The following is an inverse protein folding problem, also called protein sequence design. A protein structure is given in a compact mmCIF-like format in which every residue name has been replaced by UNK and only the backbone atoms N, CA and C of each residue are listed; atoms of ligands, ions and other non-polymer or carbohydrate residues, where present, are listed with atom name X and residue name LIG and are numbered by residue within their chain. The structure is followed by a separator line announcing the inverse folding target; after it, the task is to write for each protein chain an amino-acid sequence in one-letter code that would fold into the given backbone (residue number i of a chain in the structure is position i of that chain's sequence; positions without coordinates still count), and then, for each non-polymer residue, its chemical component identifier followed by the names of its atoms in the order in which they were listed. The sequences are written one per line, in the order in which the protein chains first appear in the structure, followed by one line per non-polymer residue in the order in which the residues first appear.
data_IF_250622090007
#
_entry.id   IF_250622090007
#
_cell.length_a   1.000
_cell.length_b   1.000
_cell.length_c   1.000
_cell.angle_alpha   90.00
_cell.angle_beta   90.00
_cell.angle_gamma   90.00
#
_symmetry.space_group_name_H-M   'P 1'
#
loop_
_entity.id
_entity.type
_entity.pdbx_description
1 polymer ?
#
# COMPACT_ATOMS: atom_id res chain seq x y z
N UNK A 1 21.73 1.38 -7.38
CA UNK A 1 21.24 0.62 -6.50
C UNK A 1 20.90 -0.62 -7.37
N UNK A 2 21.56 -1.27 -7.17
CA UNK A 2 20.56 -3.20 -7.88
C UNK A 2 20.52 -3.65 -6.38
N UNK A 3 19.22 -2.85 -6.05
CA UNK A 3 18.20 -4.14 -4.92
C UNK A 3 17.74 -5.44 -5.36
N UNK A 4 18.11 -6.16 -4.30
CA UNK A 4 17.45 -7.23 -4.12
C UNK A 4 16.39 -8.01 -5.32
N UNK A 5 15.33 -6.36 -5.24
CA UNK A 5 13.95 -6.80 -6.23
C UNK A 5 14.57 -6.62 -7.35
N UNK A 6 15.36 -5.77 -8.18
CA UNK A 6 15.87 -5.77 -9.58
C UNK A 6 16.57 -7.16 -9.85
N UNK A 7 17.62 -7.65 -8.86
CA UNK A 7 18.18 -9.17 -8.85
C UNK A 7 17.29 -9.96 -9.47
N UNK A 8 16.08 -10.19 -8.60
CA UNK A 8 14.69 -10.75 -8.37
C UNK A 8 13.96 -10.82 -10.49
N UNK A 9 13.86 -10.04 -10.71
CA UNK A 9 13.22 -9.05 -11.58
C UNK A 9 13.91 -9.62 -13.19
N UNK A 10 15.02 -9.73 -12.97
CA UNK A 10 16.16 -10.10 -14.52
C UNK A 10 16.00 -11.43 -14.52
N UNK A 11 15.55 -11.87 -13.22
CA UNK A 11 15.35 -13.83 -13.89
C UNK A 11 13.87 -13.89 -14.04
N UNK A 12 13.58 -12.95 -14.50
CA UNK A 12 11.52 -13.08 -14.59
C UNK A 12 10.55 -13.74 -13.63
N UNK A 13 11.22 -13.75 -12.51
CA UNK A 13 10.77 -13.59 -11.17
C UNK A 13 9.70 -12.03 -10.81
N UNK A 14 8.54 -12.82 -9.79
CA UNK A 14 7.97 -11.18 -9.56
C UNK A 14 8.81 -10.94 -7.93
N UNK A 15 9.32 -9.68 -7.92
CA UNK A 15 9.85 -9.27 -6.31
C UNK A 15 8.66 -8.40 -5.63
N UNK A 16 8.35 -8.69 -4.55
CA UNK A 16 7.45 -8.43 -3.58
C UNK A 16 7.81 -6.44 -3.71
N UNK A 17 7.26 -5.58 -3.76
CA UNK A 17 7.24 -3.99 -3.68
C UNK A 17 7.54 -4.03 -2.40
N UNK A 18 8.09 -4.66 -1.35
CA UNK A 18 7.91 -3.98 0.16
C UNK A 18 8.60 -2.84 0.32
N UNK A 19 8.92 -1.93 -0.39
CA UNK A 19 9.14 -1.05 -0.26
C UNK A 19 8.24 0.13 -0.11
N UNK A 20 7.27 -0.24 -1.37
CA UNK A 20 5.83 0.68 -1.17
C UNK A 20 5.12 0.85 0.33
N UNK A 21 4.81 -0.04 0.92
CA UNK A 21 3.76 0.26 2.21
C UNK A 21 4.73 1.57 3.05
N UNK A 22 5.99 1.31 3.42
CA UNK A 22 6.15 2.67 4.49
C UNK A 22 6.72 3.38 3.74
N UNK A 23 6.67 3.60 1.79
CA UNK A 23 6.85 5.21 1.71
C UNK A 23 5.65 5.70 1.17
N UNK A 24 4.81 4.58 1.44
CA UNK A 24 3.26 4.93 1.34
C UNK A 24 2.45 5.78 2.78
N UNK A 25 3.23 5.10 3.90
CA UNK A 25 2.88 5.58 5.01
C UNK A 25 3.41 6.90 5.45
N UNK A 26 4.74 6.96 5.16
CA UNK A 26 5.59 8.83 4.82
C UNK A 26 4.91 9.46 4.21
N UNK A 27 4.49 9.34 2.99
CA UNK A 27 4.00 10.09 1.86
C UNK A 27 2.96 10.58 2.80
N UNK A 28 1.67 9.84 2.69
CA UNK A 28 0.31 10.40 3.31
C UNK A 28 0.42 11.09 4.44
N UNK A 29 1.55 10.70 5.61
CA UNK A 29 1.64 10.99 6.94
C UNK A 29 2.00 12.67 6.63
N UNK A 30 3.41 12.60 6.14
CA UNK A 30 4.50 14.09 5.91
C UNK A 30 4.02 14.52 4.71
N UNK A 31 2.96 14.22 3.89
CA UNK A 31 2.23 15.41 3.04
C UNK A 31 3.35 14.94 1.65
N UNK A 32 4.10 14.08 1.96
CA UNK A 32 5.91 14.32 1.19
C UNK A 32 6.05 12.77 -0.24
N UNK A 33 5.76 13.51 -1.14
CA UNK A 33 5.77 12.36 -1.97
C UNK A 33 7.59 11.73 -2.63
N UNK A 34 8.54 12.90 -2.74
CA UNK A 34 9.83 12.80 -3.09
C UNK A 34 10.11 11.54 -2.82
N UNK A 35 9.99 10.60 -2.25
CA UNK A 35 11.01 9.27 -1.96
C UNK A 35 9.89 8.17 -2.45
N UNK A 36 8.63 8.81 -2.71
CA UNK A 36 7.55 7.57 -3.44
C UNK A 36 7.74 8.06 -4.90
N UNK A 37 8.18 8.72 -5.41
CA UNK A 37 8.00 9.21 -6.65
C UNK A 37 9.58 8.55 -7.12
N UNK A 38 10.44 8.96 -6.58
CA UNK A 38 12.30 8.57 -7.31
C UNK A 38 11.97 7.19 -7.38
N UNK A 39 11.29 6.47 -5.97
CA UNK A 39 11.38 4.43 -6.03
C UNK A 39 9.95 4.16 -6.96
N UNK A 40 9.00 4.95 -7.40
CA UNK A 40 8.30 4.75 -8.73
C UNK A 40 9.13 4.82 -10.18
N UNK A 41 10.02 5.51 -10.21
CA UNK A 41 10.63 6.06 -11.58
C UNK A 41 11.87 4.72 -11.90
N UNK A 42 12.14 4.39 -10.39
CA UNK A 42 12.85 3.16 -10.03
C UNK A 42 12.84 1.79 -9.96
N UNK A 43 11.31 1.21 -9.81
CA UNK A 43 10.80 0.20 -9.45
C UNK A 43 10.89 -1.26 -10.61
N UNK A 44 11.27 -2.00 -10.22
CA UNK A 44 11.08 -3.16 -11.55
C UNK A 44 9.48 -3.38 -11.48
N UNK A 45 9.23 -3.35 -12.88
CA UNK A 45 7.96 -2.88 -13.57
C UNK A 45 6.93 -4.37 -13.26
N UNK A 46 7.46 -5.39 -13.01
CA UNK A 46 6.89 -6.90 -12.99
C UNK A 46 6.88 -7.74 -11.37
N UNK A 47 6.72 -6.37 -10.21
CA UNK A 47 6.29 -6.41 -8.70
C UNK A 47 4.98 -7.03 -8.27
N UNK A 48 5.15 -7.75 -7.40
CA UNK A 48 3.84 -7.83 -6.68
C UNK A 48 3.34 -6.91 -5.63
N UNK A 49 2.54 -6.12 -6.16
CA UNK A 49 2.36 -4.63 -5.19
C UNK A 49 2.06 -5.03 -3.35
N UNK A 50 2.23 -4.55 -2.77
CA UNK A 50 1.26 -4.93 -1.41
C UNK A 50 1.47 -3.44 -0.99
N UNK A 51 0.26 -3.17 0.07
CA UNK A 51 0.24 -2.73 1.54
C UNK A 51 0.56 -3.15 2.98
N UNK A 52 -0.19 -4.22 2.55
CA UNK A 52 -0.53 -5.36 3.77
C UNK A 52 -0.61 -6.59 3.69
N UNK A 53 0.12 -7.30 4.59
CA UNK A 53 0.84 -9.21 4.45
C UNK A 53 -0.13 -9.78 5.76
N UNK A 54 0.53 -10.79 5.73
CA UNK A 54 0.25 -11.67 6.85
C UNK A 54 1.08 -11.34 7.87
N UNK A 55 2.40 -11.11 7.57
CA UNK A 55 3.54 -9.96 8.78
C UNK A 55 3.35 -8.68 8.55
N UNK A 56 4.25 -8.13 9.69
CA UNK A 56 4.15 -6.57 9.71
C UNK A 56 4.67 -5.95 8.45
N UNK A 57 4.88 -4.65 8.73
CA UNK A 57 4.91 -3.93 7.30
C UNK A 57 6.63 -3.74 7.60
N UNK A 58 7.40 -4.22 6.36
CA UNK A 58 9.43 -4.34 6.49
C UNK A 58 9.73 -2.92 6.23
N UNK A 59 10.27 -2.29 7.47
CA UNK A 59 11.45 -1.29 7.27
C UNK A 59 12.52 -1.42 6.44
N UNK A 60 13.12 -2.63 6.04
CA UNK A 60 14.10 -2.78 5.71
C UNK A 60 14.32 -2.72 4.44
N UNK A 61 13.35 -2.97 3.69
CA UNK A 61 13.37 -1.98 1.97
C UNK A 61 13.12 -1.06 2.23
N UNK A 62 13.35 0.07 3.09
CA UNK A 62 13.45 1.43 2.45
C UNK A 62 14.69 1.76 2.79
N UNK A 63 15.35 0.97 3.75
CA UNK A 63 16.60 1.31 3.82
C UNK A 63 17.38 1.93 2.76
N UNK A 64 18.14 2.90 2.66
CA UNK A 64 18.41 3.58 1.29
C UNK A 64 17.87 4.20 0.64
N UNK A 65 16.70 4.00 0.56
CA UNK A 65 15.47 4.93 0.09
C UNK A 65 14.95 5.62 0.70
N UNK A 66 14.09 5.84 2.04
CA UNK A 66 13.94 6.96 2.59
C UNK A 66 15.16 6.98 3.68
N UNK A 67 15.20 8.49 4.25
CA UNK A 67 16.61 8.80 4.97
C UNK A 67 16.11 8.32 6.57
N UNK A 68 17.19 8.15 7.16
CA UNK A 68 17.11 7.58 8.34
C UNK A 68 16.44 8.34 9.08
N UNK A 69 16.88 9.29 9.64
CA UNK A 69 15.84 10.43 10.74
C UNK A 69 14.39 10.29 10.06
N UNK A 70 13.60 10.13 8.35
CA UNK A 70 12.42 9.82 8.35
C UNK A 70 11.93 8.77 8.44
N UNK A 71 12.95 7.69 8.35
CA UNK A 71 12.56 6.16 9.00
C UNK A 71 12.33 6.20 10.84
N UNK A 72 12.91 6.43 11.54
CA UNK A 72 12.84 7.22 12.92
C UNK A 72 11.28 7.87 12.84
N UNK A 73 11.23 8.98 12.49
CA UNK A 73 10.06 9.81 12.60
C UNK A 73 8.70 9.24 12.03
N UNK A 74 8.96 7.83 11.26
CA UNK A 74 7.69 7.05 10.79
C UNK A 74 7.51 5.93 11.60
N UNK A 75 8.40 5.48 12.17
CA UNK A 75 8.23 4.47 13.30
C UNK A 75 7.67 4.77 14.55
N UNK A 76 7.93 6.28 15.18
CA UNK A 76 7.86 7.01 16.47
C UNK A 76 6.15 7.32 16.52
N UNK A 77 5.59 7.73 14.77
CA UNK A 77 4.61 8.26 14.72
C UNK A 77 3.69 6.61 14.74
N UNK A 78 4.06 5.75 14.24
CA UNK A 78 3.35 4.10 13.90
C UNK A 78 3.03 3.55 15.38
N UNK A 79 4.26 3.53 16.42
CA UNK A 79 4.57 2.75 17.91
C UNK A 79 3.39 3.03 18.35
N UNK A 80 2.57 4.60 18.53
CA UNK A 80 1.41 4.10 19.31
C UNK A 80 0.17 3.58 18.67
N UNK A 81 0.03 3.14 17.86
CA UNK A 81 -0.79 2.55 16.95
C UNK A 81 -0.09 0.89 16.85
N UNK A 82 1.07 0.70 16.41
CA UNK A 82 1.49 -0.93 16.93
C UNK A 82 1.40 -1.20 17.99
N UNK A 83 1.44 -2.65 17.86
CA UNK A 83 2.48 -3.67 18.86
C UNK A 83 3.47 -3.32 18.68
N UNK A 84 4.20 -4.14 20.35
CA UNK A 84 5.29 -3.68 19.78
C UNK A 84 6.73 -3.92 18.77
N UNK A 85 7.63 -3.44 18.49
CA UNK A 85 7.98 -3.78 17.03
C UNK A 85 8.78 -4.93 16.82
N UNK A 86 8.62 -5.67 15.96
CA UNK A 86 9.71 -6.88 15.97
C UNK A 86 10.85 -6.82 15.50
N UNK A 87 11.82 -6.74 16.42
CA UNK A 87 13.17 -6.04 16.69
C UNK A 87 13.98 -7.37 16.18
N UNK A 88 14.73 -7.24 15.46
CA UNK A 88 16.08 -8.18 15.19
C UNK A 88 16.92 -9.14 16.76
N UNK A 89 16.45 -8.79 17.99
CA UNK A 89 17.06 -8.78 19.20
C UNK A 89 15.99 -10.27 19.80
N UNK A 90 14.66 -9.91 19.47
CA UNK A 90 13.66 -10.77 20.15
C UNK A 90 14.06 -12.38 19.51
N UNK A 91 15.08 -12.74 18.98
CA UNK A 91 15.10 -14.18 18.59
C UNK A 91 15.90 -14.66 19.44
N UNK A 92 16.18 -14.86 20.84
CA UNK A 92 16.53 -15.41 22.06
C UNK A 92 15.77 -17.32 21.52
N UNK A 93 14.97 -16.97 20.75
CA UNK A 93 14.47 -18.43 19.72
C UNK A 93 14.79 -19.17 18.47
N UNK A 94 15.80 -19.09 18.62
CA UNK A 94 16.54 -19.13 17.17
C UNK A 94 15.83 -20.23 15.91
N UNK A 95 14.53 -20.60 16.33
CA UNK A 95 13.72 -20.98 15.28
C UNK A 95 12.75 -20.57 14.43
N UNK A 96 12.77 -19.02 14.45
CA UNK A 96 11.87 -18.23 13.51
C UNK A 96 12.93 -17.53 12.27
N UNK A 97 12.87 -18.14 10.97
CA UNK A 97 13.47 -17.71 10.28
C UNK A 97 12.90 -16.80 9.51
N UNK A 98 12.99 -14.95 10.23
CA UNK A 98 12.39 -14.01 9.67
C UNK A 98 12.32 -12.52 11.08
N UNK A 99 13.40 -12.49 11.69
CA UNK A 99 13.20 -11.42 12.33
C UNK A 99 14.13 -9.99 11.83
N UNK A 100 13.24 -9.73 11.25
CA UNK A 100 13.54 -8.51 10.25
C UNK A 100 12.60 -6.95 11.10
N UNK A 101 13.32 -5.96 11.01
CA UNK A 101 12.25 -4.84 11.82
C UNK A 101 11.06 -4.48 10.67
N UNK A 102 10.24 -5.07 11.76
CA UNK A 102 8.37 -4.73 11.17
C UNK A 102 7.48 -4.16 12.09
N UNK A 103 6.53 -3.44 11.57
CA UNK A 103 5.60 -2.70 12.11
C UNK A 103 4.62 -3.51 12.30
N UNK A 104 4.27 -4.45 13.60
CA UNK A 104 3.07 -5.38 13.78
C UNK A 104 1.39 -4.26 14.01
N UNK A 105 1.18 -3.73 13.09
CA UNK A 105 -0.17 -2.94 13.14
C UNK A 105 -0.97 -3.62 11.65
N UNK A 106 -2.43 -2.96 11.91
CA UNK A 106 -3.03 -3.02 10.15
C UNK A 106 -2.51 -2.32 9.66
N UNK A 107 -2.36 -2.62 8.04
CA UNK A 107 -2.35 -1.00 7.84
C UNK A 107 -3.45 0.00 8.15
N UNK A 108 -4.29 -0.01 8.19
CA UNK A 108 -5.27 1.07 8.02
C UNK A 108 -5.47 1.74 9.58
N UNK A 109 -4.98 0.85 10.32
CA UNK A 109 -4.71 1.78 11.86
C UNK A 109 -3.44 2.37 11.76
N UNK A 110 -2.55 1.67 11.15
CA UNK A 110 -0.57 2.54 10.69
C UNK A 110 -1.36 4.01 10.38
N UNK A 111 -2.53 4.06 9.74
CA UNK A 111 -3.47 5.59 8.50
C UNK A 111 -4.52 5.78 9.66
N UNK A 112 -4.74 5.93 10.84
CA UNK A 112 -5.04 6.51 11.50
C UNK A 112 -6.82 6.22 11.30
N UNK A 113 -6.49 5.26 11.18
CA UNK A 113 -8.57 4.96 10.63
C UNK A 113 -8.59 6.12 9.70
N UNK A 114 -8.24 6.61 8.48
CA UNK A 114 -8.85 7.74 7.94
C UNK A 114 -9.15 7.09 6.40
N UNK A 115 -10.13 7.02 6.50
CA UNK A 115 -10.93 6.80 5.07
C UNK A 115 -10.18 6.99 3.35
N UNK A 116 -10.11 8.25 3.51
CA UNK A 116 -9.58 8.86 1.97
C UNK A 116 -8.55 8.79 2.47
N UNK A 117 -7.23 8.81 3.24
CA UNK A 117 -6.00 8.75 3.23
C UNK A 117 -5.70 6.89 3.03
N UNK A 118 -6.70 5.87 3.37
CA UNK A 118 -6.49 4.62 2.79
C UNK A 118 -6.39 4.12 1.38
N UNK A 119 -7.92 5.02 1.12
CA UNK A 119 -7.92 4.89 -0.64
C UNK A 119 -7.22 5.74 -1.62
N UNK A 120 -6.45 6.59 -1.14
CA UNK A 120 -5.65 7.27 -1.86
C UNK A 120 -4.25 6.20 -2.03
N UNK A 121 -3.62 5.37 -0.84
CA UNK A 121 -2.75 4.40 -0.60
C UNK A 121 -3.12 3.59 -1.94
N UNK A 122 -4.59 2.54 -1.30
CA UNK A 122 -4.68 1.73 -1.98
C UNK A 122 -4.74 2.42 -3.74
N UNK A 123 -5.30 3.16 -3.86
CA UNK A 123 -5.19 4.25 -5.40
C UNK A 123 -4.02 3.90 -6.26
N UNK A 124 -2.80 4.61 -5.37
CA UNK A 124 -1.46 4.47 -5.57
C UNK A 124 -1.16 3.09 -5.66
N UNK A 125 -1.40 1.79 -5.24
CA UNK A 125 -1.17 0.66 -5.09
C UNK A 125 -1.27 0.36 -6.45
N UNK A 126 -2.57 0.40 -7.02
CA UNK A 126 -3.30 0.19 -7.71
C UNK A 126 -2.40 0.17 -9.47
N UNK A 127 -2.18 1.86 -9.12
CA UNK A 127 -1.44 2.58 -10.73
C UNK A 127 -0.03 2.43 -10.57
N UNK A 128 0.10 1.34 -9.22
CA UNK A 128 1.93 1.34 -9.02
C UNK A 128 2.27 0.18 -10.22
N UNK A 129 3.04 0.07 -10.64
CA UNK A 129 3.53 -1.00 -11.97
C UNK A 129 3.47 -2.32 -11.01
N UNK A 130 2.85 -3.32 -11.90
CA UNK A 130 2.99 -4.89 -11.08
C UNK A 130 2.19 -5.58 -10.79
N UNK A 131 1.33 -6.58 -9.92
CA UNK A 131 -0.04 -7.15 -10.00
C UNK A 131 -0.15 -6.51 -8.49
N UNK A 132 -1.31 -5.96 -8.31
CA UNK A 132 -1.59 -5.61 -6.83
C UNK A 132 -2.34 -7.09 -6.24
N UNK A 133 -1.44 -7.23 -5.50
CA UNK A 133 -2.07 -8.14 -3.68
C UNK A 133 -2.83 -7.05 -2.84
N UNK A 134 -4.23 -7.19 -2.36
CA UNK A 134 -5.00 -6.98 -1.15
C UNK A 134 -5.03 -8.11 -0.03
N UNK A 135 -4.48 -7.59 1.24
CA UNK A 135 -4.53 -9.11 2.23
C UNK A 135 -5.85 -8.56 2.53
N UNK A 136 -6.90 -9.87 3.26
CA UNK A 136 -8.19 -9.77 3.43
C UNK A 136 -8.09 -8.31 4.68
N UNK A 137 -7.95 -8.49 5.19
CA UNK A 137 -8.04 -7.17 6.63
C UNK A 137 -8.28 -6.27 6.09
N UNK A 138 -7.08 -6.03 4.90
CA UNK A 138 -7.00 -4.55 4.96
C UNK A 138 -8.55 -4.26 3.52
N UNK A 139 -8.92 -5.60 3.03
CA UNK A 139 -10.15 -5.64 1.34
C UNK A 139 -10.56 -4.89 2.71
N UNK A 140 -11.43 -5.61 4.32
CA UNK A 140 -12.60 -5.55 5.07
C UNK A 140 -11.96 -4.02 5.99
N UNK A 141 -11.04 -2.80 5.37
CA UNK A 141 -10.60 -1.39 6.26
C UNK A 141 -10.67 -2.10 8.16
N UNK A 142 -9.73 -3.78 8.19
CA UNK A 142 -9.66 -4.18 9.42
C UNK A 142 -8.68 -3.83 10.25
N UNK A 143 -9.02 -3.37 11.53
CA UNK A 143 -8.47 -2.74 12.57
C UNK A 143 -7.50 -3.88 13.59
N UNK A 144 -6.47 -3.34 14.14
CA UNK A 144 -5.90 -4.14 14.93
C UNK A 144 -6.29 -4.95 15.95
N UNK A 145 -5.86 -6.16 16.03
CA UNK A 145 -7.11 -7.47 16.78
C UNK A 145 -6.07 -7.58 18.35
N UNK A 146 -6.18 -6.53 19.48
CA UNK A 146 -5.48 -6.48 20.34
C UNK A 146 -5.50 -7.74 21.18
N UNK A 147 -6.70 -8.28 21.54
CA UNK A 147 -7.49 -9.60 21.99
C UNK A 147 -6.58 -10.50 21.50
N UNK A 148 -6.88 -10.98 19.78
CA UNK A 148 -6.45 -12.20 19.35
C UNK A 148 -4.68 -12.08 19.66
N UNK A 149 -3.97 -10.55 19.43
CA UNK A 149 -2.70 -11.02 19.86
C UNK A 149 -2.41 -11.44 21.61
N UNK A 150 -3.47 -10.31 22.43
CA UNK A 150 -2.88 -11.16 23.58
C UNK A 150 -2.97 -12.46 24.02
N UNK A 151 -4.53 -13.05 23.29
CA UNK A 151 -4.72 -14.89 23.58
C UNK A 151 -3.73 -15.23 22.87
N UNK A 152 -2.80 -15.18 22.07
CA UNK A 152 -2.24 -16.08 20.92
C UNK A 152 -0.64 -15.78 21.43
N UNK A 153 -0.17 -14.92 22.12
CA UNK A 153 1.02 -14.11 22.12
C UNK A 153 1.88 -14.21 21.14
N UNK A 154 1.65 -13.68 20.11
CA UNK A 154 1.91 -13.83 18.24
C UNK A 154 1.33 -12.21 18.12
N UNK A 155 2.57 -11.17 17.87
CA UNK A 155 2.59 -10.08 18.16
C UNK A 155 2.29 -9.71 16.36
N UNK A 156 2.10 -10.45 15.35
CA UNK A 156 1.25 -10.56 14.17
C UNK A 156 0.01 -10.87 14.19
N UNK A 157 -0.56 -11.65 15.37
CA UNK A 157 -1.78 -11.41 15.24
C UNK A 157 -2.73 -10.58 15.78
N UNK A 158 -2.39 -9.26 15.73
CA UNK A 158 -3.07 -8.01 15.53
C UNK A 158 -3.31 -7.41 14.38
N UNK A 159 -2.96 -8.19 13.15
CA UNK A 159 -3.06 -8.34 11.78
C UNK A 159 -3.78 -9.25 10.81
N UNK A 160 -4.14 -10.56 11.71
CA UNK A 160 -4.90 -11.80 11.96
C UNK A 160 -6.20 -12.22 11.74
N UNK A 161 -6.86 -11.21 12.33
CA UNK A 161 -8.12 -11.33 12.56
C UNK A 161 -9.23 -12.38 11.71
N UNK A 162 -9.76 -13.34 12.45
CA UNK A 162 -10.68 -14.40 12.25
C UNK A 162 -11.92 -13.74 12.09
N UNK A 163 -12.25 -13.71 11.14
CA UNK A 163 -13.78 -12.61 10.46
C UNK A 163 -15.20 -14.20 10.43
N UNK A 164 -16.06 -13.57 11.29
CA UNK A 164 -17.36 -14.49 10.31
C UNK A 164 -18.21 -14.26 9.51
N UNK A 165 -18.60 -14.75 9.03
CA UNK A 165 -19.28 -14.27 7.49
C UNK A 165 -20.35 -13.25 8.06
N UNK A 166 -21.24 -13.16 9.27
CA UNK A 166 -22.05 -11.94 9.86
C UNK A 166 -20.85 -11.10 9.73
N UNK A 167 -19.59 -10.88 10.46
CA UNK A 167 -18.66 -9.70 10.62
C UNK A 167 -18.33 -9.16 9.43
N UNK A 168 -18.10 -10.08 8.16
CA UNK A 168 -17.93 -10.26 6.86
C UNK A 168 -19.18 -9.27 6.06
N UNK A 169 -19.99 -9.46 6.44
CA UNK A 169 -21.15 -9.01 5.51
C UNK A 169 -21.97 -7.66 5.98
N UNK A 170 -21.12 -7.34 7.30
CA UNK A 170 -21.49 -6.08 7.76
C UNK A 170 -20.31 -5.36 7.36
N UNK A 171 -18.80 -5.66 7.23
CA UNK A 171 -17.64 -5.02 7.16
C UNK A 171 -17.48 -4.18 5.38
N UNK A 172 -18.52 -5.73 4.53
CA UNK A 172 -18.42 -4.90 3.33
C UNK A 172 -19.54 -3.55 2.91
N UNK A 173 -20.02 -3.71 3.71
CA UNK A 173 -21.26 -2.47 3.61
C UNK A 173 -20.69 -1.14 3.96
N UNK A 174 -18.83 -0.76 4.74
CA UNK A 174 -18.65 -0.04 5.04
C UNK A 174 -18.34 0.57 3.74
N UNK A 175 -18.91 2.74 4.02
CA UNK A 175 -18.16 2.95 2.80
C UNK A 175 -16.73 3.18 2.21
N UNK A 176 -15.70 2.96 3.21
CA UNK A 176 -14.55 2.62 2.99
C UNK A 176 -13.89 1.73 2.15
N UNK A 177 -14.79 0.36 2.41
CA UNK A 177 -14.80 -1.25 1.64
C UNK A 177 -15.67 -0.77 0.73
N UNK A 178 -16.56 -0.74 -0.09
CA UNK A 178 -18.00 0.07 -0.92
C UNK A 178 -16.25 1.31 -2.01
N UNK A 179 -15.83 1.65 -1.38
CA UNK A 179 -14.76 2.55 -2.43
C UNK A 179 -13.62 1.82 -2.72
N UNK A 180 -12.90 0.93 -1.60
CA UNK A 180 -11.64 -0.08 -1.82
C UNK A 180 -12.83 -0.82 -2.85
N UNK A 181 -14.03 -1.68 -3.11
CA UNK A 181 -14.20 -2.76 -4.41
C UNK A 181 -14.25 -1.98 -5.37
N UNK A 182 -15.06 -0.77 -5.58
CA UNK A 182 -15.14 0.12 -6.87
C UNK A 182 -13.78 0.55 -7.36
N UNK A 183 -12.57 0.52 -6.70
CA UNK A 183 -11.68 0.44 -7.02
C UNK A 183 -10.62 -0.35 -7.60
N UNK A 184 -11.17 -1.49 -6.78
CA UNK A 184 -10.56 -2.67 -7.55
C UNK A 184 -11.18 -3.27 -8.76
N UNK A 185 -12.53 -3.04 -8.98
CA UNK A 185 -13.40 -3.47 -10.11
C UNK A 185 -12.64 -2.65 -11.62
N UNK A 186 -12.19 -1.04 -10.80
CA UNK A 186 -11.65 -0.23 -11.88
C UNK A 186 -10.10 -1.29 -12.31
N UNK A 187 -9.03 -1.42 -11.24
CA UNK A 187 -7.99 -1.67 -11.50
C UNK A 187 -7.97 -2.72 -12.71
N UNK A 188 -9.06 -3.91 -12.15
CA UNK A 188 -9.59 -5.39 -12.69
C UNK A 188 -9.55 -5.65 -14.43
N UNK A 189 -10.68 -4.26 -14.69
CA UNK A 189 -11.22 -4.33 -16.17
C UNK A 189 -10.81 -3.03 -17.09
N UNK A 190 -10.01 -1.85 -16.27
CA UNK A 190 -9.78 -0.87 -17.40
C UNK A 190 -9.03 -1.49 -17.69
N UNK A 191 -8.74 -1.19 -19.60
CA UNK A 191 -7.62 -1.54 -20.19
C UNK A 191 -6.57 -0.79 -20.49
N UNK A 192 -6.43 0.26 -19.66
CA UNK A 192 -5.30 0.85 -19.62
C UNK A 192 -4.33 0.58 -19.49
N UNK A 193 -4.17 -0.66 -18.07
CA UNK A 193 -3.27 -1.57 -16.98
C UNK A 193 -2.90 -2.18 -18.09
N UNK A 194 -2.86 -2.94 -19.31
CA UNK A 194 -2.56 -3.80 -19.94
C UNK A 194 -1.11 -2.56 -20.35
N UNK A 195 -1.10 -1.57 -20.63
CA UNK A 195 -0.11 -0.90 -21.32
C UNK A 195 1.29 -0.21 -21.02
N UNK A 196 1.18 1.17 -20.85
CA UNK A 196 2.52 1.91 -20.35
C UNK A 196 2.35 2.20 -19.10
N UNK A 197 2.78 2.49 -17.86
CA UNK A 197 3.13 3.47 -16.75
C UNK A 197 3.16 4.25 -17.08
N UNK A 198 2.99 5.52 -17.25
CA UNK A 198 3.29 6.81 -17.13
C UNK A 198 3.55 7.68 -15.30
N UNK A 199 4.74 8.20 -15.01
CA UNK A 199 4.24 9.05 -13.77
C UNK A 199 5.00 10.22 -14.54
N UNK A 200 3.39 11.05 -13.96
CA UNK A 200 3.91 12.65 -14.66
C UNK A 200 3.83 13.35 -13.76
N UNK A 201 4.32 14.73 -13.91
CA UNK A 201 4.66 15.35 -13.05
C UNK A 201 3.97 16.15 -11.98
N UNK A 202 3.82 16.63 -10.77
CA UNK A 202 3.61 16.91 -9.29
C UNK A 202 4.11 17.47 -8.52
N UNK A 203 3.89 18.18 -8.18
CA UNK A 203 4.96 19.07 -6.45
C UNK A 203 4.70 17.92 -5.86
N UNK A 204 5.84 18.14 -4.80
CA UNK A 204 6.11 16.76 -3.62
C UNK A 204 4.61 16.68 -2.85
N UNK A 205 3.58 17.56 -2.46
CA UNK A 205 2.58 17.19 -1.97
C UNK A 205 1.49 16.41 -2.83
N UNK A 206 2.10 16.25 -3.90
CA UNK A 206 0.97 15.05 -5.05
C UNK A 206 1.66 14.48 -5.58
N UNK A 207 0.89 13.05 -6.03
CA UNK A 207 1.36 11.70 -6.96
C UNK A 207 0.15 12.26 -7.79
N UNK A 208 1.05 12.18 -9.19
CA UNK A 208 0.28 12.28 -10.72
C UNK A 208 0.63 11.23 -11.24
N UNK A 209 -0.35 9.99 -11.41
CA UNK A 209 0.05 8.20 -12.39
C UNK A 209 -0.69 8.34 -13.48
N UNK A 210 -0.38 7.80 -14.58
CA UNK A 210 -1.47 7.44 -15.64
C UNK A 210 -0.82 5.76 -16.03
N UNK A 211 -2.31 5.42 -16.97
CA UNK A 211 -1.85 4.07 -17.71
C UNK A 211 -2.22 4.80 -19.05
N UNK A 212 -1.51 4.32 -20.53
CA UNK A 212 -1.81 4.31 -21.83
C UNK A 212 -1.93 2.86 -22.23
N UNK A 213 -3.08 2.30 -22.56
CA UNK A 213 -3.40 1.09 -23.61
C UNK A 213 -4.00 1.67 -25.29
N UNK A 214 -3.07 2.03 -26.17
CA UNK A 214 -3.88 2.65 -27.29
C UNK A 214 -4.66 3.68 -26.89
N UNK A 215 -6.11 3.63 -27.34
CA UNK A 215 -7.33 5.08 -27.06
C UNK A 215 -6.97 5.10 -25.35
N UNK A 216 -6.74 3.49 -24.95
CA UNK A 216 -7.09 3.75 -23.01
C UNK A 216 -6.44 4.78 -22.57
N UNK A 217 -6.75 5.87 -21.97
CA UNK A 217 -6.07 6.25 -20.77
C UNK A 217 -7.16 6.38 -19.37
N UNK A 218 -6.37 6.33 -18.32
CA UNK A 218 -6.66 6.94 -17.20
C UNK A 218 -5.33 7.27 -16.42
N UNK A 219 -5.77 8.47 -15.84
CA UNK A 219 -4.96 9.44 -14.98
C UNK A 219 -5.01 9.09 -13.28
N UNK A 220 -4.74 9.31 -12.37
CA UNK A 220 -4.61 9.43 -11.34
C UNK A 220 -3.93 10.64 -10.51
N UNK A 221 -4.92 11.93 -9.92
CA UNK A 221 -4.21 12.62 -9.35
C UNK A 221 -4.25 12.26 -7.22
N UNK A 222 -3.35 12.17 -6.71
CA UNK A 222 -3.37 12.32 -5.23
C UNK A 222 -2.83 13.44 -4.69
N UNK A 223 -3.54 14.21 -3.76
CA UNK A 223 -3.42 15.66 -3.26
C UNK A 223 -2.70 14.87 -1.63
N UNK A 224 -1.96 15.05 -1.29
CA UNK A 224 -1.53 14.57 0.28
C UNK A 224 -1.72 15.10 1.22
N UNK A 225 -1.86 16.58 0.90
CA UNK A 225 -2.36 17.80 2.21
C UNK A 225 -3.65 17.27 2.51
N UNK A 226 -4.49 16.90 1.61
CA UNK A 226 -6.10 16.34 1.69
C UNK A 226 -6.41 14.55 1.64
N UNK A 227 -5.38 14.11 1.54
CA UNK A 227 -5.30 12.85 1.30
C UNK A 227 -6.77 12.22 0.37
N UNK A 228 -6.66 13.36 -0.74
CA UNK A 228 -7.79 13.22 -1.90
C UNK A 228 -7.36 12.30 -3.16
N UNK A 229 -8.07 11.59 -3.41
CA UNK A 229 -7.39 11.09 -4.77
C UNK A 229 -9.30 10.89 -5.62
N UNK A 230 -8.46 11.56 -6.98
CA UNK A 230 -8.98 11.92 -8.47
C UNK A 230 -8.83 10.91 -9.39
N UNK A 231 -9.66 9.81 -9.96
CA UNK A 231 -9.24 9.07 -11.01
C UNK A 231 -10.01 9.81 -12.42
N UNK A 232 -9.06 10.13 -13.45
CA UNK A 232 -10.04 10.25 -14.40
C UNK A 232 -9.57 9.30 -15.59
N UNK A 233 -10.37 8.94 -16.38
CA UNK A 233 -10.59 8.12 -17.95
C UNK A 233 -11.52 8.20 -19.03
N UNK A 234 -11.18 7.60 -19.88
CA UNK A 234 -11.93 8.07 -20.85
C UNK A 234 -12.52 6.81 -21.19
N UNK A 235 -14.08 6.93 -20.70
CA UNK A 235 -15.33 5.82 -21.11
C UNK A 235 -14.95 5.09 -22.68
N UNK A 236 -15.34 3.45 -22.15
CA UNK A 236 -15.29 2.23 -23.44
C UNK A 236 -16.06 2.51 -24.49
N UNK A 237 -17.14 2.97 -23.78
CA UNK A 237 -18.97 2.99 -24.83
C UNK A 237 -18.91 4.29 -25.87
N UNK A 238 -18.85 5.66 -25.39
CA UNK A 238 -18.73 6.82 -25.96
C UNK A 238 -17.48 7.77 -25.85
N UNK A 239 -16.34 7.59 -25.41
CA UNK A 239 -15.10 8.13 -25.49
C UNK A 239 -15.69 9.27 -24.75
N UNK A 240 -16.46 9.60 -23.70
CA UNK A 240 -15.98 10.61 -22.83
C UNK A 240 -15.41 10.68 -21.38
N UNK A 241 -14.80 11.89 -21.26
CA UNK A 241 -14.00 11.42 -20.01
C UNK A 241 -14.58 11.28 -18.78
N UNK A 242 -14.56 10.50 -17.90
CA UNK A 242 -15.12 9.89 -16.55
C UNK A 242 -14.36 10.77 -15.76
N UNK A 243 -14.98 10.98 -14.08
CA UNK A 243 -14.14 10.95 -13.25
C UNK A 243 -14.95 10.12 -12.15
N UNK A 244 -13.86 10.00 -11.06
CA UNK A 244 -14.59 9.63 -9.59
C UNK A 244 -13.55 9.41 -8.80
N UNK A 245 -13.86 10.44 -7.78
CA UNK A 245 -13.73 10.23 -6.90
C UNK A 245 -13.20 9.43 -5.71
N UNK A 246 -11.77 8.74 -5.52
CA UNK A 246 -11.98 7.69 -4.63
C UNK A 246 -12.61 7.88 -3.53
#
# INVERSE_FOLDING_TARGET
HTSSQYAISRRNMHPYGFALPPLLLYSLLDANSVYLKNWLRMCPRNMITVLDTHDGICIPDVEGVLPDDKIKDLIDNIDARSADPILRRSAANIHSVGAIYQLTCTFYDAMMQNDDAYIAARAIQFFAPGIPQVYYVGLLAGVNDRDLMERTGELRDINRKYYTLEEVDEAVEQPVVQRLLRLMRFRSNYPAFQGRFELNYSNDSSVAMAWRHGEHYCHLFVDLNFNTSTITYIDEQDGSEQTFHG
#
